data_IF_466994960535
#
_entry.id   IF_466994960535
#
_cell.length_a   1.000
_cell.length_b   1.000
_cell.length_c   1.000
_cell.angle_alpha   90.00
_cell.angle_beta   90.00
_cell.angle_gamma   90.00
#
_symmetry.space_group_name_H-M   'P 1'
#
loop_
_entity.id
_entity.type
_entity.pdbx_description
1 polymer ?
#
# COMPACT_ATOMS: atom_id res chain seq x y z
N UNK A 1 -7.90 -44.09 51.08
CA UNK A 1 -8.27 -42.70 51.82
C UNK A 1 -6.75 -42.10 51.27
N UNK A 2 -6.02 -41.94 50.14
CA UNK A 2 -5.34 -40.49 49.70
C UNK A 2 -5.82 -40.10 48.70
N UNK A 3 -6.45 -38.64 48.72
CA UNK A 3 -6.44 -37.82 47.39
C UNK A 3 -5.53 -37.55 46.71
N UNK A 4 -4.76 -38.27 45.17
CA UNK A 4 -3.79 -37.43 44.87
C UNK A 4 -4.69 -36.34 43.74
N UNK A 5 -4.16 -34.84 44.44
CA UNK A 5 -5.04 -33.93 43.87
C UNK A 5 -3.61 -33.38 42.68
N UNK A 6 -4.41 -33.72 41.75
CA UNK A 6 -3.28 -32.77 41.04
C UNK A 6 -3.15 -31.38 40.92
N UNK A 7 -2.21 -30.32 40.21
CA UNK A 7 -2.42 -28.90 40.78
C UNK A 7 -2.65 -28.59 39.98
N UNK A 8 -3.26 -27.33 39.99
CA UNK A 8 -3.81 -26.16 39.07
C UNK A 8 -3.54 -26.38 37.55
N UNK A 9 -3.54 -26.11 36.62
CA UNK A 9 -2.80 -25.91 35.36
C UNK A 9 -2.54 -24.16 35.43
N UNK A 10 -1.14 -23.67 35.63
CA UNK A 10 -0.79 -22.20 35.59
C UNK A 10 -0.67 -22.26 34.35
N UNK A 11 -2.35 -20.86 34.11
CA UNK A 11 -1.87 -19.73 33.21
C UNK A 11 -1.04 -20.06 32.18
N UNK A 12 -2.00 -20.44 30.74
CA UNK A 12 -1.33 -20.23 29.58
C UNK A 12 -1.97 -18.82 29.26
N UNK A 13 -1.18 -17.51 29.56
CA UNK A 13 -1.77 -16.66 28.97
C UNK A 13 -1.60 -16.81 27.50
N UNK A 14 -2.78 -17.08 27.49
CA UNK A 14 -2.91 -16.72 25.47
C UNK A 14 -2.84 -15.53 25.17
N UNK A 15 -1.99 -15.36 24.37
CA UNK A 15 -1.09 -14.17 24.28
C UNK A 15 -2.20 -13.56 22.99
N UNK A 16 -2.99 -12.58 23.30
CA UNK A 16 -3.66 -12.13 22.82
C UNK A 16 -3.42 -11.88 21.46
N UNK A 17 -3.43 -12.34 20.24
CA UNK A 17 -3.20 -11.79 19.30
C UNK A 17 -3.73 -10.66 18.75
N UNK A 18 -3.12 -9.79 18.79
CA UNK A 18 -3.51 -8.10 19.01
C UNK A 18 -4.29 -8.06 17.57
N UNK A 19 -5.47 -7.96 17.24
CA UNK A 19 -5.90 -7.97 15.94
C UNK A 19 -4.89 -6.59 15.56
N UNK A 20 -3.62 -6.81 14.69
CA UNK A 20 -3.20 -5.29 13.66
C UNK A 20 -4.13 -4.61 13.19
N UNK A 21 -4.53 -3.38 14.53
CA UNK A 21 -5.97 -3.14 14.00
C UNK A 21 -5.83 -2.10 13.04
N UNK A 22 -7.06 -1.35 12.24
CA UNK A 22 -7.18 -0.76 11.18
C UNK A 22 -6.80 0.59 11.48
N UNK A 23 -5.67 1.16 12.79
CA UNK A 23 -5.26 2.12 13.15
C UNK A 23 -4.22 2.48 11.64
N UNK A 24 -3.45 1.47 11.46
CA UNK A 24 -2.43 1.49 10.55
C UNK A 24 -2.75 1.67 9.00
N UNK A 25 -3.55 1.31 8.82
CA UNK A 25 -4.32 1.88 7.21
C UNK A 25 -4.48 3.15 7.18
N UNK A 26 -5.38 3.72 8.53
CA UNK A 26 -5.49 4.98 8.53
C UNK A 26 -4.22 6.02 8.46
N UNK A 27 -3.20 5.59 8.79
CA UNK A 27 -2.22 6.55 8.73
C UNK A 27 -1.21 6.80 7.10
N UNK A 28 -1.59 5.62 6.65
CA UNK A 28 -0.95 5.85 5.01
C UNK A 28 -2.33 6.18 4.64
N UNK A 29 -3.37 5.93 4.40
CA UNK A 29 -4.46 7.22 3.86
C UNK A 29 -4.21 8.44 3.87
N UNK A 30 -4.32 8.78 5.25
CA UNK A 30 -3.70 10.36 5.64
C UNK A 30 -2.50 10.94 5.00
N UNK A 31 -1.66 9.90 5.18
CA UNK A 31 -0.19 10.23 4.29
C UNK A 31 0.11 10.31 2.93
N UNK A 32 -0.99 9.56 2.11
CA UNK A 32 -1.32 9.89 1.13
C UNK A 32 -1.69 10.90 0.51
N UNK A 33 -2.92 11.43 1.32
CA UNK A 33 -3.71 12.49 0.96
C UNK A 33 -3.02 13.61 0.85
N UNK A 34 -2.19 13.82 2.15
CA UNK A 34 -1.02 14.63 2.53
C UNK A 34 0.09 14.85 1.33
N UNK A 35 0.36 13.65 1.07
CA UNK A 35 1.19 13.72 -0.37
C UNK A 35 0.80 14.49 -1.60
N UNK A 36 -0.71 14.06 -1.59
CA UNK A 36 -1.47 14.31 -3.06
C UNK A 36 -1.52 16.10 -2.98
N UNK A 37 -1.73 16.45 -2.03
CA UNK A 37 -2.51 18.05 -1.59
C UNK A 37 -1.03 18.44 -1.82
N UNK A 38 0.03 18.22 -1.22
CA UNK A 38 1.55 19.02 -1.90
C UNK A 38 1.40 18.82 -2.86
N UNK A 39 1.64 17.65 -3.46
CA UNK A 39 1.80 17.63 -5.33
C UNK A 39 1.03 18.60 -6.17
N UNK A 40 -0.41 18.57 -5.91
CA UNK A 40 -1.51 19.41 -5.92
C UNK A 40 -0.97 20.79 -6.20
N UNK A 41 -0.19 21.56 -4.57
CA UNK A 41 0.00 22.77 -4.23
C UNK A 41 1.22 23.35 -5.12
N UNK A 42 1.97 22.13 -5.38
CA UNK A 42 3.54 22.57 -5.99
C UNK A 42 2.99 22.94 -7.46
N UNK A 43 1.97 22.38 -8.10
CA UNK A 43 2.04 22.63 -8.93
C UNK A 43 0.54 23.43 -9.18
N UNK A 44 -0.07 24.22 -7.92
CA UNK A 44 -1.09 25.39 -8.48
C UNK A 44 -0.43 26.78 -8.23
N UNK A 45 0.85 26.75 -7.33
CA UNK A 45 1.63 27.45 -7.31
C UNK A 45 2.31 28.32 -8.55
N UNK A 46 2.06 27.69 -9.40
CA UNK A 46 1.83 28.30 -11.01
C UNK A 46 3.00 28.75 -11.73
N UNK A 47 3.96 29.01 -10.76
CA UNK A 47 5.30 29.42 -11.11
C UNK A 47 6.60 28.93 -12.12
N UNK A 48 5.93 27.90 -12.76
CA UNK A 48 6.99 26.72 -13.45
C UNK A 48 6.24 26.23 -14.89
N UNK A 49 7.48 26.24 -15.88
CA UNK A 49 6.65 25.80 -17.04
C UNK A 49 5.92 24.76 -16.61
N UNK A 50 5.24 24.68 -18.36
CA UNK A 50 3.90 23.07 -17.61
C UNK A 50 4.77 22.31 -18.35
N UNK A 51 5.92 21.90 -19.24
CA UNK A 51 6.46 20.62 -19.16
C UNK A 51 7.72 20.27 -18.40
N UNK A 52 7.63 21.29 -17.21
CA UNK A 52 8.30 20.97 -15.85
C UNK A 52 7.17 20.10 -14.84
N UNK A 53 5.83 20.71 -15.16
CA UNK A 53 4.82 20.72 -14.35
C UNK A 53 4.46 19.36 -14.24
N UNK A 54 4.06 18.92 -15.71
CA UNK A 54 3.91 17.28 -15.96
C UNK A 54 5.26 16.01 -16.00
N UNK A 55 6.15 16.53 -16.01
CA UNK A 55 7.11 15.71 -15.41
C UNK A 55 6.92 15.01 -13.61
N UNK A 56 6.95 16.51 -13.15
CA UNK A 56 6.53 16.24 -11.49
C UNK A 56 5.67 15.65 -11.18
N UNK A 57 4.31 15.79 -11.67
CA UNK A 57 3.05 15.51 -11.46
C UNK A 57 3.15 13.64 -12.11
N UNK A 58 3.97 13.40 -12.69
CA UNK A 58 4.34 12.26 -13.32
C UNK A 58 5.07 11.52 -12.32
N UNK A 59 6.29 11.69 -11.60
CA UNK A 59 7.13 11.66 -10.34
C UNK A 59 6.22 11.62 -9.30
N UNK A 60 5.59 11.91 -8.75
CA UNK A 60 4.14 12.44 -7.78
C UNK A 60 3.56 11.20 -7.98
N UNK A 61 3.12 10.52 -9.56
CA UNK A 61 2.08 9.62 -9.48
C UNK A 61 2.47 8.71 -9.27
N UNK A 62 3.67 8.05 -9.89
CA UNK A 62 4.55 7.15 -9.62
C UNK A 62 5.30 6.91 -7.92
N UNK A 63 5.31 7.48 -7.31
CA UNK A 63 5.15 7.49 -5.69
C UNK A 63 3.99 7.49 -4.93
N UNK A 64 2.71 7.86 -5.85
CA UNK A 64 1.86 7.29 -5.09
C UNK A 64 1.52 5.88 -5.24
N UNK A 65 1.40 5.36 -6.52
CA UNK A 65 1.61 3.76 -6.96
C UNK A 65 2.19 2.88 -6.03
N UNK A 66 3.87 3.40 -5.84
CA UNK A 66 4.19 2.78 -4.64
C UNK A 66 3.87 2.49 -2.94
N UNK A 67 3.26 3.79 -2.87
CA UNK A 67 3.12 4.09 -0.99
C UNK A 67 1.52 3.41 -1.19
N UNK A 68 0.44 3.60 -2.42
CA UNK A 68 -0.56 2.57 -2.25
C UNK A 68 -0.39 1.05 -2.52
N UNK A 69 0.64 0.29 -3.32
CA UNK A 69 0.92 -0.94 -3.30
C UNK A 69 1.83 -1.39 -2.04
N UNK A 70 2.77 -0.37 -1.24
CA UNK A 70 3.50 -0.92 -0.64
C UNK A 70 3.30 -0.67 0.81
N UNK A 71 1.79 0.18 1.16
CA UNK A 71 1.40 0.16 2.19
C UNK A 71 -0.32 -0.63 2.76
N UNK A 72 -0.69 -0.86 1.58
CA UNK A 72 -2.47 -1.03 1.41
C UNK A 72 -1.66 -2.88 1.78
N UNK A 73 -0.80 -3.30 1.52
CA UNK A 73 -0.55 -4.81 1.85
C UNK A 73 0.62 -4.65 2.90
N UNK A 74 0.14 -4.88 4.45
CA UNK A 74 1.03 -5.23 5.02
C UNK A 74 2.04 -6.24 4.78
N UNK A 75 2.98 -6.19 4.02
CA UNK A 75 4.33 -6.90 3.72
C UNK A 75 5.25 -7.64 4.44
N UNK A 76 4.68 -6.63 5.79
CA UNK A 76 5.57 -7.17 6.98
C UNK A 76 4.62 -7.94 7.98
N UNK A 77 3.57 -8.74 7.59
CA UNK A 77 3.02 -9.94 8.26
C UNK A 77 3.45 -11.16 7.68
N UNK A 78 4.39 -12.18 8.52
CA UNK A 78 5.04 -13.16 7.52
C UNK A 78 3.69 -13.82 6.90
N UNK A 79 3.83 -14.29 5.62
CA UNK A 79 3.65 -15.57 5.10
C UNK A 79 2.83 -14.98 3.37
N UNK A 80 3.14 -13.91 3.20
CA UNK A 80 2.35 -13.18 2.30
C UNK A 80 3.20 -13.25 0.62
N UNK A 81 3.54 -14.00 -0.01
CA UNK A 81 3.88 -14.26 -1.26
C UNK A 81 3.25 -14.44 -2.25
N UNK A 82 1.91 -15.37 -2.50
CA UNK A 82 0.58 -15.05 -3.03
C UNK A 82 0.12 -13.13 -3.23
N UNK A 83 0.20 -12.75 -2.42
CA UNK A 83 -0.40 -11.21 -2.21
C UNK A 83 0.55 -10.40 -3.53
N UNK A 84 2.07 -10.07 -2.75
CA UNK A 84 2.84 -10.00 -3.73
C UNK A 84 2.78 -10.16 -5.43
N UNK A 85 2.57 -11.76 -5.78
CA UNK A 85 2.61 -12.28 -6.88
C UNK A 85 1.39 -11.79 -7.64
N UNK A 86 0.24 -11.46 -7.02
CA UNK A 86 -1.28 -11.30 -7.74
C UNK A 86 -0.71 -9.05 -8.04
N UNK A 87 -0.26 -9.01 -7.08
CA UNK A 87 0.34 -7.25 -7.43
C UNK A 87 1.52 -7.14 -7.87
N UNK A 88 2.52 -7.90 -8.47
CA UNK A 88 3.22 -7.68 -9.44
C UNK A 88 2.87 -8.29 -11.14
N UNK A 89 2.37 -9.13 -11.10
CA UNK A 89 0.78 -9.90 -11.98
C UNK A 89 -0.15 -8.50 -12.52
N UNK A 90 -0.90 -7.96 -11.43
CA UNK A 90 -1.58 -6.78 -11.61
C UNK A 90 -1.35 -5.46 -12.09
N UNK A 91 -0.36 -5.42 -11.83
CA UNK A 91 0.83 -4.27 -12.09
C UNK A 91 0.98 -4.62 -13.56
N UNK A 92 1.58 -5.57 -14.17
CA UNK A 92 2.30 -6.32 -15.39
C UNK A 92 1.36 -6.05 -16.30
N UNK A 93 0.01 -6.61 -15.83
CA UNK A 93 -1.07 -6.73 -17.01
C UNK A 93 -1.64 -4.98 -16.99
N UNK A 94 -1.75 -4.42 -16.37
CA UNK A 94 -2.42 -3.01 -16.05
C UNK A 94 -1.19 -2.36 -16.86
N UNK A 95 -0.26 -2.37 -16.74
CA UNK A 95 0.93 -1.55 -17.88
C UNK A 95 0.72 -2.07 -19.01
N UNK A 96 0.71 -3.40 -19.54
CA UNK A 96 0.65 -4.11 -20.64
C UNK A 96 -0.67 -3.42 -21.26
N UNK A 97 -1.65 -3.49 -20.68
CA UNK A 97 -3.08 -3.26 -21.51
C UNK A 97 -2.74 -1.38 -21.56
N UNK A 98 -2.64 -0.77 -20.47
CA UNK A 98 -1.90 0.89 -20.89
C UNK A 98 -1.25 1.11 -22.26
N UNK A 99 -0.02 0.14 -22.41
CA UNK A 99 0.66 0.41 -23.60
C UNK A 99 -0.04 -0.23 -24.30
N UNK A 100 -0.71 -0.93 -24.86
CA UNK A 100 -1.41 -1.85 -25.85
C UNK A 100 -2.65 -0.54 -26.16
N UNK A 101 -3.31 0.16 -25.40
CA UNK A 101 -4.32 1.34 -25.12
C UNK A 101 -3.85 2.51 -26.03
N UNK A 102 -2.25 2.69 -25.65
CA UNK A 102 -1.96 3.81 -26.48
C UNK A 102 -1.23 3.51 -27.91
N UNK A 103 -0.66 2.60 -28.00
CA UNK A 103 -0.44 2.11 -29.12
C UNK A 103 -1.36 1.44 -30.13
N UNK A 104 -2.51 1.67 -29.45
CA UNK A 104 -3.98 1.36 -30.26
C UNK A 104 -4.55 2.45 -30.63
N UNK A 105 -4.44 3.70 -29.55
CA UNK A 105 -5.63 4.68 -29.97
C UNK A 105 -4.90 6.06 -30.68
N UNK A 106 -3.39 5.50 -30.26
CA UNK A 106 -2.57 6.58 -30.86
C UNK A 106 -1.64 6.54 -32.17
N UNK A 107 -1.86 5.20 -32.60
CA UNK A 107 -1.22 4.57 -33.79
C UNK A 107 -2.28 4.09 -34.88
N UNK A 108 -3.66 4.48 -34.70
CA UNK A 108 -4.52 4.80 -35.92
C UNK A 108 -4.36 6.58 -35.64
#
# INVERSE_FOLDING_TARGET
MATEQHPPEKGGVKHRHRPEGPQRHIVVFIFSIVLTLIAFAAVAAGGINAAFAVILLLVMAVLQVIMQMGFWMHLKDKGHMMPIIFIFGGFFIAGTCIVMALYWVWWD
#
